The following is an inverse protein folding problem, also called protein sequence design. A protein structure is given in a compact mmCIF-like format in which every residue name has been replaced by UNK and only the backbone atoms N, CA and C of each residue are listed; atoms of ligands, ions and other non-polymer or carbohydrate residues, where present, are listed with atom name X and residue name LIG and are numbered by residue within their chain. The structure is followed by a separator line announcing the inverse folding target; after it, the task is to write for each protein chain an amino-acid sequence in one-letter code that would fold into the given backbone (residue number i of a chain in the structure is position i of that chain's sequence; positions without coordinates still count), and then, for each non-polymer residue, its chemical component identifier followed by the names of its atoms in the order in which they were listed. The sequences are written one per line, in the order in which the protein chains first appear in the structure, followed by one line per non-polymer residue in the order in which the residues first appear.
data_IF_672551838447
#
_entry.id   IF_672551838447
#
_cell.length_a   1.000
_cell.length_b   1.000
_cell.length_c   1.000
_cell.angle_alpha   90.00
_cell.angle_beta   90.00
_cell.angle_gamma   90.00
#
_symmetry.space_group_name_H-M   'P 1'
#
loop_
_entity.id
_entity.type
_entity.pdbx_description
1 polymer ?
#
# COMPACT_ATOMS: atom_id res chain seq x y z
N UNK A 1 1.05 -7.01 -1.66
CA UNK A 1 0.64 -5.98 -2.32
C UNK A 1 2.50 -5.02 -2.31
N UNK A 2 2.37 -4.45 -4.08
CA UNK A 2 3.77 -3.89 -4.40
C UNK A 2 4.61 -2.90 -3.55
N UNK A 3 5.05 -2.53 -3.04
CA UNK A 3 5.72 -1.22 -2.48
C UNK A 3 5.22 -0.05 -3.76
N UNK A 4 4.65 1.07 -3.50
CA UNK A 4 4.32 2.04 -4.31
C UNK A 4 4.98 3.46 -3.43
N UNK A 5 5.88 4.29 -4.39
CA UNK A 5 6.17 5.53 -4.28
C UNK A 5 5.07 6.35 -4.85
N UNK A 6 4.44 7.61 -4.21
CA UNK A 6 3.51 8.90 -4.87
C UNK A 6 4.36 9.98 -4.77
N UNK A 7 4.11 10.92 -6.07
CA UNK A 7 4.74 12.27 -5.77
C UNK A 7 3.58 13.78 -5.96
N UNK A 8 3.48 13.74 -4.32
CA UNK A 8 2.59 14.61 -4.18
C UNK A 8 2.78 16.19 -4.36
N UNK A 9 4.08 16.33 -5.18
CA UNK A 9 4.51 18.23 -5.34
C UNK A 9 4.16 18.57 -6.66
N UNK A 10 3.11 19.40 -6.99
CA UNK A 10 2.69 20.04 -7.89
C UNK A 10 3.38 20.38 -9.37
N UNK A 11 4.77 20.29 -9.05
CA UNK A 11 5.69 21.12 -10.19
C UNK A 11 7.17 20.36 -10.03
N UNK A 12 7.72 20.19 -11.40
CA UNK A 12 8.94 19.53 -11.55
C UNK A 12 9.91 19.76 -10.15
N UNK A 13 10.90 18.99 -10.52
CA UNK A 13 11.40 18.56 -9.02
C UNK A 13 11.02 18.97 -7.84
N UNK A 14 10.23 18.34 -7.20
CA UNK A 14 9.53 18.77 -6.04
C UNK A 14 9.31 19.79 -5.59
N UNK A 15 9.27 20.60 -6.39
CA UNK A 15 8.17 22.26 -6.21
C UNK A 15 6.96 22.43 -5.92
N UNK A 16 6.54 23.44 -5.75
CA UNK A 16 5.03 23.62 -5.79
C UNK A 16 4.07 23.68 -4.68
N UNK A 17 3.35 23.53 -4.12
CA UNK A 17 2.06 23.42 -3.41
C UNK A 17 1.94 21.64 -3.21
N UNK A 18 1.64 20.96 -1.98
CA UNK A 18 1.02 19.96 -1.66
C UNK A 18 0.16 19.65 -3.05
N UNK A 19 0.02 18.36 -3.79
CA UNK A 19 -1.62 17.88 -4.17
C UNK A 19 -2.07 16.36 -3.56
N UNK A 20 -3.17 15.95 -4.35
CA UNK A 20 -3.41 14.34 -3.64
C UNK A 20 -2.69 13.37 -4.21
N UNK A 21 -1.35 13.54 -4.83
CA UNK A 21 -0.83 13.34 -5.65
C UNK A 21 -0.33 13.30 -7.23
N UNK A 22 0.45 13.42 -7.88
CA UNK A 22 0.70 13.67 -9.66
C UNK A 22 0.97 12.68 -10.25
N UNK A 23 1.09 11.49 -9.11
CA UNK A 23 1.97 10.51 -10.18
C UNK A 23 2.39 9.35 -8.83
N UNK A 24 2.49 8.20 -9.54
CA UNK A 24 2.71 6.87 -8.68
C UNK A 24 4.15 5.80 -9.42
N UNK A 25 4.72 5.23 -8.96
CA UNK A 25 5.55 4.49 -9.77
C UNK A 25 5.81 2.70 -8.39
N UNK A 26 5.73 1.73 -9.22
CA UNK A 26 6.32 0.71 -8.49
C UNK A 26 7.27 -0.01 -9.46
N UNK A 27 8.06 -0.65 -8.30
CA UNK A 27 8.94 -1.65 -9.12
C UNK A 27 8.72 -3.14 -9.40
N UNK A 28 9.45 -3.94 -10.48
CA UNK A 28 9.46 -5.15 -10.87
C UNK A 28 10.02 -6.19 -9.64
N UNK A 29 10.31 -5.94 -9.08
CA UNK A 29 10.51 -7.04 -7.41
C UNK A 29 9.34 -6.71 -6.30
N UNK A 30 8.91 -5.91 -6.53
CA UNK A 30 7.38 -5.16 -5.76
C UNK A 30 8.73 -4.27 -4.01
N UNK A 31 9.75 -4.23 -4.25
CA UNK A 31 10.53 -3.45 -3.39
C UNK A 31 11.01 -2.16 -4.28
N UNK A 32 11.07 -0.70 -3.47
CA UNK A 32 11.02 0.68 -4.32
C UNK A 32 13.02 0.51 -4.34
N UNK A 33 13.59 0.99 -4.78
CA UNK A 33 15.20 0.94 -5.38
C UNK A 33 15.75 1.57 -3.69
N UNK A 34 15.20 2.48 -3.01
CA UNK A 34 15.60 3.01 -1.79
C UNK A 34 15.23 2.56 -0.50
N UNK A 35 14.55 1.05 -0.49
CA UNK A 35 14.09 -0.03 0.60
C UNK A 35 14.81 -0.70 0.56
N UNK A 36 15.30 -0.94 1.84
CA UNK A 36 15.69 -2.01 2.35
C UNK A 36 14.12 -3.71 2.14
N UNK A 37 14.41 -4.77 2.18
CA UNK A 37 13.51 -5.72 2.70
C UNK A 37 13.01 -5.62 4.08
N UNK A 38 14.15 -5.90 5.03
CA UNK A 38 13.84 -5.56 6.42
C UNK A 38 13.09 -4.08 6.83
N UNK A 39 13.22 -3.30 6.15
CA UNK A 39 12.06 -2.16 6.52
C UNK A 39 10.60 -2.23 6.05
N UNK A 40 10.72 -2.83 4.85
CA UNK A 40 8.87 -3.14 3.96
C UNK A 40 8.74 -4.39 4.75
N UNK A 41 9.62 -4.94 5.52
CA UNK A 41 8.64 -6.07 6.25
C UNK A 41 8.41 -5.54 7.92
N UNK A 42 9.37 -4.11 8.27
CA UNK A 42 8.67 -4.09 9.69
C UNK A 42 7.83 -2.86 9.02
N UNK A 43 7.30 -2.42 8.23
CA UNK A 43 6.38 -1.75 8.10
C UNK A 43 5.07 -2.05 7.56
N UNK A 44 5.30 -3.41 7.25
CA UNK A 44 4.07 -4.72 6.98
C UNK A 44 3.38 -4.65 8.37
N UNK A 45 4.64 -5.49 9.44
CA UNK A 45 4.23 -5.85 10.75
C UNK A 45 3.64 -4.38 11.66
N UNK A 46 3.87 -3.08 11.60
CA UNK A 46 3.30 -2.17 11.76
C UNK A 46 1.60 -2.28 11.67
N UNK A 47 1.32 -2.43 10.04
CA UNK A 47 0.02 -2.78 9.79
C UNK A 47 -0.80 -3.70 10.18
N UNK A 48 -0.24 -4.80 10.17
CA UNK A 48 -0.90 -6.41 10.87
C UNK A 48 -1.24 -5.86 12.32
N UNK A 49 -0.01 -5.23 12.97
CA UNK A 49 0.18 -4.71 14.87
C UNK A 49 -1.36 -3.87 14.54
N UNK A 50 -1.38 -2.89 13.86
CA UNK A 50 -2.68 -1.56 14.06
C UNK A 50 -4.09 -2.57 14.00
N UNK A 51 -3.99 -3.46 12.80
CA UNK A 51 -5.54 -4.15 12.60
C UNK A 51 -5.40 -5.39 13.56
N UNK A 52 -4.93 -6.03 14.38
CA UNK A 52 -4.55 -6.86 15.52
C UNK A 52 -4.99 -5.65 16.83
N UNK A 53 -4.53 -4.85 17.33
CA UNK A 53 -4.88 -3.56 18.04
C UNK A 53 -6.74 -3.05 17.70
N UNK A 54 -7.03 -2.60 17.08
CA UNK A 54 -8.13 -2.72 16.39
C UNK A 54 -9.30 -3.77 16.63
N UNK A 55 -8.65 -5.05 16.35
CA UNK A 55 -9.75 -6.29 17.00
C UNK A 55 -9.63 -5.85 18.12
N UNK A 56 -8.67 -6.21 19.10
CA UNK A 56 -8.78 -6.33 20.61
C UNK A 56 -9.70 -5.16 21.16
N UNK A 57 -9.69 -4.47 20.49
CA UNK A 57 -10.72 -3.27 21.17
C UNK A 57 -12.34 -3.26 20.77
N UNK A 58 -12.10 -4.10 19.79
CA UNK A 58 -13.43 -4.80 19.43
C UNK A 58 -14.41 -3.90 17.87
N UNK A 59 -13.17 -3.68 17.75
CA UNK A 59 -13.90 -2.55 16.62
C UNK A 59 -12.81 -2.86 15.38
N UNK A 60 -13.09 -4.63 14.68
CA UNK A 60 -12.56 -5.10 13.65
C UNK A 60 -12.31 -4.28 12.81
N UNK A 61 -10.68 -3.98 12.11
CA UNK A 61 -10.85 -3.34 10.54
C UNK A 61 -11.21 -4.17 9.58
N UNK A 62 -11.99 -3.88 8.29
CA UNK A 62 -12.31 -4.25 6.92
C UNK A 62 -12.41 -3.43 6.11
N UNK A 63 -11.44 -4.24 5.35
CA UNK A 63 -11.31 -2.91 3.64
C UNK A 63 -9.40 -2.89 3.79
N UNK A 64 -9.13 -1.77 2.95
CA UNK A 64 -7.71 -1.28 2.66
C UNK A 64 -7.54 -0.71 3.95
N UNK A 65 -6.10 -1.19 4.50
CA UNK A 65 -5.75 -0.25 5.77
C UNK A 65 -4.25 -0.09 4.85
N UNK A 66 -4.08 1.36 4.28
CA UNK A 66 -3.13 2.03 3.54
C UNK A 66 -2.09 2.51 4.16
N UNK A 67 -0.85 2.30 4.70
CA UNK A 67 0.03 2.99 5.85
C UNK A 67 0.69 4.05 4.86
N UNK A 68 1.15 5.22 4.75
CA UNK A 68 1.72 6.16 4.45
C UNK A 68 3.04 6.13 5.30
N UNK A 69 4.37 5.56 4.85
CA UNK A 69 5.56 5.80 5.37
C UNK A 69 6.67 6.90 4.98
N UNK A 70 7.53 7.47 5.77
CA UNK A 70 8.52 7.71 5.59
C UNK A 70 9.91 6.97 5.72
N UNK A 71 10.76 6.88 4.92
CA UNK A 71 11.66 6.02 4.95
C UNK A 71 13.07 7.25 5.24
N UNK A 72 13.54 6.60 6.29
CA UNK A 72 14.25 7.54 7.48
C UNK A 72 15.56 6.72 7.20
N UNK A 73 17.12 7.78 8.27
CA UNK A 73 18.26 6.78 7.90
C UNK A 73 18.13 5.79 9.33
N UNK A 74 17.26 5.88 9.99
CA UNK A 74 16.68 4.94 11.49
C UNK A 74 15.51 4.00 10.59
N UNK A 75 15.42 4.04 9.85
CA UNK A 75 14.03 3.05 9.31
C UNK A 75 12.72 3.47 9.11
N UNK A 76 11.61 3.32 8.76
CA UNK A 76 10.61 3.61 8.41
C UNK A 76 9.67 3.59 9.18
N UNK A 77 9.07 5.14 9.17
CA UNK A 77 8.30 5.88 10.25
C UNK A 77 6.62 6.13 9.27
N UNK A 78 6.04 5.37 9.96
CA UNK A 78 4.59 5.79 9.48
C UNK A 78 3.79 7.05 10.01
N UNK A 79 3.83 7.88 8.68
CA UNK A 79 3.06 9.40 9.04
C UNK A 79 1.81 9.52 9.21
N UNK A 80 0.71 8.76 8.29
CA UNK A 80 -0.62 8.28 8.46
C UNK A 80 -1.02 6.69 7.71
N UNK A 81 -2.35 6.98 8.12
CA UNK A 81 -3.44 5.51 7.52
C UNK A 81 -4.41 6.72 7.03
N UNK A 82 -4.96 5.51 5.55
CA UNK A 82 -5.43 5.92 4.88
C UNK A 82 -6.70 4.41 4.81
N UNK A 83 -8.15 4.32 4.97
CA UNK A 83 -8.70 3.88 5.05
C UNK A 83 -9.43 2.95 3.70
N UNK A 84 -8.58 3.44 2.23
CA UNK A 84 -8.91 3.09 1.34
C UNK A 84 -7.58 2.84 0.75
N UNK A 85 -8.19 3.03 -0.90
CA UNK A 85 -6.79 2.38 -1.64
C UNK A 85 -6.78 3.90 -1.79
N UNK A 86 -4.66 4.33 -1.67
CA UNK A 86 -4.38 5.54 -2.63
C UNK A 86 -5.03 5.83 -3.63
N UNK A 87 -4.81 7.43 -3.98
CA UNK A 87 -5.30 7.92 -5.38
C UNK A 87 -3.63 8.71 -5.31
N UNK A 88 -3.05 8.58 -6.45
CA UNK A 88 -3.14 7.23 -7.84
C UNK A 88 -2.60 6.39 -7.46
N UNK A 89 -2.24 5.64 -6.42
CA UNK A 89 -1.29 4.43 -6.06
C UNK A 89 -2.22 3.46 -6.34
N UNK A 90 -3.34 2.87 -5.73
CA UNK A 90 -4.04 2.27 -6.02
C UNK A 90 -4.66 1.74 -7.25
N UNK A 91 -4.89 2.27 -8.58
CA UNK A 91 -4.50 2.65 -9.71
C UNK A 91 -3.63 1.86 -10.30
N UNK A 92 -2.56 2.24 -10.16
CA UNK A 92 -1.27 2.02 -10.47
C UNK A 92 -0.81 0.14 -10.17
N UNK A 93 -1.14 0.06 -8.65
CA UNK A 93 -0.78 -1.10 -8.33
C UNK A 93 -1.92 -2.37 -8.69
N UNK A 94 -2.92 -1.85 -8.97
CA UNK A 94 -4.13 -2.88 -9.19
C UNK A 94 -4.15 -3.29 -10.48
N UNK A 95 -3.39 -2.44 -11.49
CA UNK A 95 -3.14 -3.00 -12.91
C UNK A 95 -2.01 -4.32 -12.76
N UNK A 96 -1.00 -4.72 -11.82
CA UNK A 96 -0.07 -5.72 -11.76
C UNK A 96 -1.45 -6.37 -11.45
N UNK A 97 -1.85 -6.78 -10.14
CA UNK A 97 -2.83 -8.04 -10.18
C UNK A 97 -2.87 -8.89 -11.32
N UNK A 98 -2.71 -10.81 -10.61
CA UNK A 98 -3.00 -11.19 -11.73
C UNK A 98 -4.58 -11.55 -11.92
N UNK A 99 -4.34 -12.28 -12.58
CA UNK A 99 -6.07 -12.23 -13.44
C UNK A 99 -6.53 -13.70 -12.44
N UNK A 100 -6.98 -13.11 -11.41
CA UNK A 100 -7.65 -13.53 -10.68
C UNK A 100 -9.12 -13.30 -9.96
N UNK A 101 -10.34 -13.37 -9.29
CA UNK A 101 -11.38 -13.10 -9.50
C UNK A 101 -11.49 -11.99 -8.34
N UNK A 102 -11.64 -10.82 -8.75
CA UNK A 102 -10.99 -10.05 -8.23
C UNK A 102 -12.45 -9.16 -6.94
N UNK A 103 -13.78 -9.68 -7.64
CA UNK A 103 -14.91 -9.66 -7.24
C UNK A 103 -14.90 -10.63 -5.97
N UNK A 104 -14.59 -11.83 -5.72
CA UNK A 104 -14.15 -12.52 -4.99
C UNK A 104 -13.42 -12.14 -3.37
N UNK A 105 -12.64 -11.55 -4.16
CA UNK A 105 -11.60 -10.94 -3.00
C UNK A 105 -12.14 -9.74 -2.34
N UNK A 106 -12.49 -8.75 -3.15
CA UNK A 106 -13.35 -7.66 -3.05
C UNK A 106 -14.52 -8.12 -1.54
N UNK A 107 -14.98 -9.19 -2.18
CA UNK A 107 -16.80 -9.44 -1.19
C UNK A 107 -15.87 -10.34 -0.09
N UNK A 108 -14.73 -11.44 -0.39
CA UNK A 108 -14.32 -11.58 1.06
C UNK A 108 -13.17 -10.72 1.62
N UNK A 109 -13.13 -9.43 1.50
CA UNK A 109 -12.60 -8.21 2.32
C UNK A 109 -14.18 -7.66 3.11
N UNK A 110 -14.83 -7.92 2.56
CA UNK A 110 -16.21 -7.04 2.76
C UNK A 110 -16.87 -7.71 3.87
N UNK A 111 -16.90 -9.20 3.70
CA UNK A 111 -17.69 -10.20 4.82
C UNK A 111 -16.37 -10.44 5.44
N UNK A 112 -15.19 -10.16 5.93
CA UNK A 112 -14.57 -10.74 7.01
C UNK A 112 -13.90 -12.06 6.26
N UNK A 113 -14.01 -12.44 5.20
CA UNK A 113 -13.21 -14.11 4.76
C UNK A 113 -12.55 -13.75 3.65
N UNK A 114 -11.65 -13.37 3.82
CA UNK A 114 -10.39 -13.21 2.81
C UNK A 114 -9.97 -14.46 2.25
N UNK A 115 -9.84 -15.07 0.99
CA UNK A 115 -8.99 -16.17 0.52
C UNK A 115 -7.64 -15.35 0.24
N UNK A 116 -6.83 -15.47 1.09
CA UNK A 116 -5.05 -15.50 1.03
C UNK A 116 -4.49 -15.38 -0.25
N UNK A 117 -5.32 -16.51 -0.90
CA UNK A 117 -4.54 -17.42 -2.62
C UNK A 117 -4.81 -16.39 -3.75
N UNK A 118 -6.20 -15.48 -3.77
CA UNK A 118 -6.50 -14.59 -4.41
C UNK A 118 -5.79 -13.19 -4.75
N UNK A 119 -4.48 -13.22 -3.65
CA UNK A 119 -3.67 -11.91 -3.29
C UNK A 119 -2.53 -12.53 -4.57
N UNK A 120 -2.16 -12.30 -5.62
CA UNK A 120 -1.17 -12.41 -6.39
C UNK A 120 -1.41 -11.17 -7.37
N UNK A 121 0.41 -10.41 -7.48
CA UNK A 121 0.27 -9.65 -8.81
C UNK A 121 1.47 -9.87 -9.36
N UNK A 122 1.42 -9.70 -10.48
CA UNK A 122 2.87 -9.44 -11.67
C UNK A 122 3.94 -9.47 -11.53
N UNK A 123 5.15 -9.29 -11.36
CA UNK A 123 6.21 -8.76 -11.64
C UNK A 123 6.34 -8.45 -12.38
N UNK A 124 6.34 -6.80 -12.38
CA UNK A 124 6.65 -5.92 -13.01
C UNK A 124 6.24 -4.56 -12.59
N UNK A 125 7.05 -4.07 -12.98
CA UNK A 125 6.97 -2.09 -12.32
C UNK A 125 5.74 -1.71 -13.37
N UNK A 126 5.24 -0.16 -12.77
CA UNK A 126 4.37 0.51 -13.17
C UNK A 126 4.34 1.79 -12.92
N UNK A 127 3.71 3.14 -13.38
CA UNK A 127 3.75 4.18 -13.65
C UNK A 127 2.22 4.78 -13.63
#
# INVERSE_FOLDING_TARGET
MPAVQDFKRALEGDQGGNTGGMGSYSQRDHLLPFLRPADRDRAIDLIKGTAAALASEGRPFRGILYGGFMQTARGPVLVEFNARFGDPEGINVLTLYEEGDLDELLMGVAQGRVNPTLVEFRLRATV
#
